data_IF_708333250882
#
_entry.id   IF_708333250882
#
_cell.length_a   1.000
_cell.length_b   1.000
_cell.length_c   1.000
_cell.angle_alpha   90.00
_cell.angle_beta   90.00
_cell.angle_gamma   90.00
#
_symmetry.space_group_name_H-M   'P 1'
#
loop_
_entity.id
_entity.type
_entity.pdbx_description
1 polymer ?
#
# COMPACT_ATOMS: atom_id res chain seq x y z
N UNK A 1 -32.57 -48.21 42.58
CA UNK A 1 -32.49 -46.72 41.03
C UNK A 1 -31.61 -46.34 41.00
N UNK A 2 -31.09 -45.84 39.97
CA UNK A 2 -29.52 -45.21 39.11
C UNK A 2 -30.57 -43.94 38.57
N UNK A 3 -29.96 -42.73 40.12
CA UNK A 3 -30.05 -41.62 39.26
C UNK A 3 -28.86 -41.04 38.69
N UNK A 4 -29.14 -40.55 37.84
CA UNK A 4 -28.20 -39.77 36.36
C UNK A 4 -27.94 -38.90 37.36
N UNK A 5 -26.92 -37.75 37.57
CA UNK A 5 -27.21 -36.34 37.59
C UNK A 5 -26.55 -36.09 36.94
N UNK A 6 -27.11 -35.18 35.93
CA UNK A 6 -26.69 -34.80 34.55
C UNK A 6 -25.89 -33.47 35.02
N UNK A 7 -24.31 -33.24 34.72
CA UNK A 7 -23.42 -32.15 34.97
C UNK A 7 -23.73 -31.53 34.11
N UNK A 8 -24.05 -30.33 33.86
CA UNK A 8 -24.74 -29.14 33.04
C UNK A 8 -23.26 -28.40 33.50
N UNK A 9 -22.71 -28.52 32.32
CA UNK A 9 -21.66 -27.91 31.82
C UNK A 9 -21.67 -26.15 31.57
N UNK A 10 -21.93 -25.39 32.56
CA UNK A 10 -22.03 -23.90 32.69
C UNK A 10 -20.67 -23.73 31.84
N UNK A 11 -20.97 -23.55 30.53
CA UNK A 11 -20.27 -22.55 29.56
C UNK A 11 -19.74 -20.98 30.01
N UNK A 12 -19.17 -20.48 30.86
CA UNK A 12 -18.93 -19.32 31.48
C UNK A 12 -18.09 -18.78 30.47
N UNK A 13 -18.70 -18.21 28.85
CA UNK A 13 -18.13 -17.21 28.27
C UNK A 13 -17.74 -15.99 28.90
N UNK A 14 -16.13 -16.01 29.46
CA UNK A 14 -15.94 -14.77 30.04
C UNK A 14 -15.56 -13.61 28.89
N UNK A 15 -16.23 -13.18 28.60
CA UNK A 15 -16.21 -11.85 27.59
C UNK A 15 -15.60 -10.83 28.57
N UNK A 16 -14.61 -10.52 28.62
CA UNK A 16 -13.55 -9.60 28.97
C UNK A 16 -13.96 -8.50 28.34
N UNK A 17 -14.84 -7.67 28.78
CA UNK A 17 -15.41 -6.67 27.60
C UNK A 17 -13.90 -5.63 27.88
N UNK A 18 -13.09 -5.70 26.41
CA UNK A 18 -12.45 -4.39 26.94
C UNK A 18 -12.75 -3.47 27.22
N UNK A 19 -11.84 -2.89 27.95
CA UNK A 19 -12.46 -1.16 28.69
C UNK A 19 -11.26 -0.36 27.87
N UNK A 20 -12.13 1.30 27.50
CA UNK A 20 -11.54 2.06 26.84
C UNK A 20 -11.58 3.41 27.56
N UNK A 21 -11.41 4.38 26.97
CA UNK A 21 -11.08 5.60 27.38
C UNK A 21 -9.76 5.82 27.80
N UNK A 22 -10.18 7.26 28.71
CA UNK A 22 -8.89 8.24 29.81
C UNK A 22 -8.16 6.82 31.01
N UNK A 23 -6.85 7.08 30.45
CA UNK A 23 -6.20 5.81 31.52
C UNK A 23 -6.52 3.94 30.72
N UNK A 24 -7.25 3.90 30.26
CA UNK A 24 -7.35 2.85 29.68
C UNK A 24 -7.15 2.49 28.28
N UNK A 25 -6.52 3.56 27.64
CA UNK A 25 -6.08 3.18 25.88
C UNK A 25 -7.59 2.95 25.10
N UNK A 26 -7.24 2.96 23.77
CA UNK A 26 -8.17 2.88 22.50
C UNK A 26 -8.52 1.31 22.05
N UNK A 27 -9.82 1.13 21.57
CA UNK A 27 -10.42 -0.54 21.05
C UNK A 27 -9.71 -0.42 20.25
N UNK A 28 -9.54 -2.08 20.38
CA UNK A 28 -8.62 -2.51 19.13
C UNK A 28 -9.50 -2.05 17.81
N UNK A 29 -8.99 -2.29 16.64
CA UNK A 29 -9.34 -1.97 15.61
C UNK A 29 -10.97 -2.59 15.07
N UNK A 30 -12.08 -1.34 14.48
CA UNK A 30 -13.14 -1.58 14.61
C UNK A 30 -13.71 -1.90 15.53
N UNK A 31 -13.56 -1.42 16.58
CA UNK A 31 -14.24 -1.55 17.90
C UNK A 31 -14.62 0.03 18.22
N UNK A 32 -15.83 0.51 18.75
CA UNK A 32 -16.20 1.88 19.65
C UNK A 32 -16.24 1.59 20.81
N UNK A 33 -15.76 2.93 21.49
CA UNK A 33 -15.26 2.72 22.40
C UNK A 33 -16.68 3.44 23.08
N UNK A 34 -17.24 2.91 24.02
CA UNK A 34 -18.69 3.74 24.62
C UNK A 34 -18.74 4.78 25.58
N UNK A 35 -19.44 5.00 25.71
CA UNK A 35 -20.14 5.92 26.85
C UNK A 35 -19.00 5.76 28.28
N UNK A 36 -19.46 4.36 28.75
CA UNK A 36 -18.96 3.72 29.67
C UNK A 36 -17.79 2.97 29.96
N UNK A 37 -16.93 3.48 28.57
CA UNK A 37 -15.60 3.09 28.21
C UNK A 37 -15.43 1.32 28.70
N UNK A 38 -16.20 0.60 27.17
CA UNK A 38 -16.04 -0.38 27.36
C UNK A 38 -16.13 -0.44 25.33
N UNK A 39 -15.03 -2.05 25.10
CA UNK A 39 -15.27 -2.11 23.23
C UNK A 39 -16.01 -2.70 23.37
N UNK A 40 -17.43 -2.50 21.63
CA UNK A 40 -17.96 -3.18 21.37
C UNK A 40 -18.47 -2.60 19.57
N UNK A 41 -19.04 -3.11 18.73
CA UNK A 41 -18.86 -2.85 18.08
C UNK A 41 -21.05 -2.72 17.30
N UNK A 42 -22.30 -2.75 18.13
CA UNK A 42 -23.23 -2.60 18.39
C UNK A 42 -23.67 -1.00 18.68
N UNK A 43 -24.42 -0.77 18.05
CA UNK A 43 -25.18 0.77 18.40
C UNK A 43 -25.18 1.18 20.32
N UNK A 44 -25.32 0.50 20.94
CA UNK A 44 -24.88 0.55 22.38
C UNK A 44 -23.14 1.04 22.39
N UNK A 45 -22.38 0.87 21.66
CA UNK A 45 -21.18 1.30 21.76
C UNK A 45 -20.38 2.40 20.89
N UNK A 46 -21.37 2.41 19.94
CA UNK A 46 -20.85 3.33 18.52
C UNK A 46 -22.17 4.24 18.53
N UNK A 47 -22.57 4.34 19.51
CA UNK A 47 -23.82 5.38 19.15
C UNK A 47 -23.79 6.74 20.25
N UNK A 48 -24.62 7.42 20.77
CA UNK A 48 -24.56 8.96 21.54
C UNK A 48 -23.63 8.41 22.54
N UNK A 49 -22.73 9.47 23.06
CA UNK A 49 -21.86 9.55 24.22
C UNK A 49 -20.60 8.28 23.28
N UNK A 50 -20.56 7.62 22.34
CA UNK A 50 -19.39 6.86 22.43
C UNK A 50 -17.90 7.86 22.28
N UNK A 51 -17.05 7.77 22.56
CA UNK A 51 -15.55 8.36 22.68
C UNK A 51 -14.64 8.37 21.86
N UNK A 52 -14.88 9.34 20.93
CA UNK A 52 -14.02 9.86 19.29
C UNK A 52 -12.42 8.98 19.57
N UNK A 53 -12.00 9.84 20.35
CA UNK A 53 -10.98 9.43 20.94
C UNK A 53 -10.09 8.04 21.06
N UNK A 54 -10.83 7.09 21.32
CA UNK A 54 -10.41 5.68 21.86
C UNK A 54 -11.23 4.99 21.51
N UNK A 55 -11.88 5.01 20.38
CA UNK A 55 -12.52 4.15 19.63
C UNK A 55 -14.00 4.65 18.05
N UNK A 56 -13.98 4.16 17.27
CA UNK A 56 -15.10 4.48 15.85
C UNK A 56 -16.32 4.87 16.49
N UNK A 57 -17.02 6.20 16.47
CA UNK A 57 -17.75 6.53 16.45
C UNK A 57 -18.87 6.53 15.72
N UNK A 58 -20.29 6.25 15.40
CA UNK A 58 -21.25 6.53 14.41
C UNK A 58 -21.43 7.84 14.45
N UNK A 59 -21.52 8.47 13.34
CA UNK A 59 -21.72 9.73 12.91
C UNK A 59 -22.87 9.59 12.75
N UNK A 60 -24.06 10.33 13.15
CA UNK A 60 -25.48 10.05 12.83
C UNK A 60 -25.18 10.61 11.85
N UNK A 61 -25.28 10.21 10.55
CA UNK A 61 -26.09 10.53 8.94
C UNK A 61 -27.59 10.71 9.69
N UNK A 62 -27.57 11.89 10.05
CA UNK A 62 -29.00 13.06 10.11
C UNK A 62 -29.38 12.70 8.73
N UNK A 63 -30.31 12.21 8.08
CA UNK A 63 -30.96 12.35 6.89
C UNK A 63 -31.58 13.48 6.79
N UNK A 64 -31.08 14.72 6.32
CA UNK A 64 -31.53 15.99 6.03
C UNK A 64 -30.54 15.43 4.22
N UNK A 65 -31.27 14.92 2.70
CA UNK A 65 -31.18 15.09 1.66
C UNK A 65 -30.15 16.28 1.23
N UNK A 66 -29.02 15.61 1.20
CA UNK A 66 -28.08 16.73 0.47
C UNK A 66 -27.17 15.35 -0.02
N UNK A 67 -27.39 15.37 -1.26
CA UNK A 67 -26.63 14.15 -2.20
C UNK A 67 -24.86 14.83 -2.27
N UNK A 68 -24.01 13.68 -1.55
CA UNK A 68 -22.47 13.34 -1.30
C UNK A 68 -22.82 11.72 -1.53
N UNK A 69 -22.42 11.70 -3.35
CA UNK A 69 -22.03 10.74 -3.80
C UNK A 69 -20.57 11.37 -4.10
N UNK A 70 -19.63 10.36 -3.36
CA UNK A 70 -18.03 9.68 -3.94
C UNK A 70 -18.31 9.84 -5.73
N UNK A 71 -17.55 10.77 -6.31
CA UNK A 71 -17.57 11.23 -7.18
C UNK A 71 -17.31 10.01 -8.22
N UNK A 72 -18.33 9.41 -9.26
CA UNK A 72 -18.08 8.35 -9.98
C UNK A 72 -17.56 8.60 -11.51
N UNK A 73 -16.43 7.61 -11.84
CA UNK A 73 -15.89 7.50 -13.01
C UNK A 73 -16.84 7.85 -14.39
N UNK A 74 -17.07 8.49 -15.05
CA UNK A 74 -17.69 9.07 -16.35
C UNK A 74 -17.50 7.67 -17.07
N UNK A 75 -19.11 7.10 -17.57
CA UNK A 75 -18.91 6.45 -18.40
C UNK A 75 -19.30 6.91 -20.19
N UNK A 76 -19.38 8.25 -19.91
CA UNK A 76 -20.20 8.96 -21.40
C UNK A 76 -19.37 9.93 -22.11
N UNK A 77 -17.85 9.77 -21.97
CA UNK A 77 -16.85 10.90 -22.04
C UNK A 77 -16.83 12.06 -21.46
N UNK A 78 -17.82 12.12 -20.65
CA UNK A 78 -18.22 13.73 -20.02
C UNK A 78 -17.53 13.71 -18.96
N UNK A 79 -16.85 15.13 -18.20
CA UNK A 79 -16.59 15.43 -16.84
C UNK A 79 -16.99 16.77 -16.52
N UNK A 80 -16.88 16.71 -14.77
CA UNK A 80 -17.45 17.82 -14.00
C UNK A 80 -18.31 17.28 -12.54
N UNK A 81 -18.94 18.39 -12.33
CA UNK A 81 -20.00 17.92 -11.12
C UNK A 81 -20.91 17.10 -11.44
N UNK A 82 -21.50 16.86 -12.67
CA UNK A 82 -22.62 16.45 -13.07
C UNK A 82 -22.56 15.29 -13.87
N UNK A 83 -20.98 14.96 -13.82
CA UNK A 83 -21.17 13.74 -14.72
C UNK A 83 -19.79 12.89 -14.41
N UNK A 84 -19.13 13.71 -13.41
CA UNK A 84 -18.17 12.68 -12.50
C UNK A 84 -16.97 12.96 -13.06
N UNK A 85 -15.94 11.88 -13.03
CA UNK A 85 -14.36 12.19 -12.83
C UNK A 85 -14.22 11.15 -14.38
N UNK A 86 -13.10 11.41 -15.11
CA UNK A 86 -12.56 10.95 -16.68
C UNK A 86 -11.90 9.97 -16.14
N UNK A 87 -12.05 8.49 -16.73
CA UNK A 87 -11.84 6.99 -16.67
C UNK A 87 -10.11 7.60 -17.06
N UNK A 88 -9.35 6.05 -17.27
CA UNK A 88 -8.40 6.40 -17.33
C UNK A 88 -6.86 7.38 -17.25
N UNK A 89 -7.27 7.88 -16.09
CA UNK A 89 -6.25 9.26 -16.14
C UNK A 89 -6.15 10.50 -16.69
N UNK A 90 -7.54 10.29 -17.37
CA UNK A 90 -7.96 11.94 -18.94
C UNK A 90 -8.07 12.85 -18.06
N UNK A 91 -8.06 14.06 -18.52
CA UNK A 91 -7.92 15.18 -18.52
C UNK A 91 -9.94 15.92 -18.50
N UNK A 92 -10.36 16.52 -17.54
CA UNK A 92 -11.44 16.95 -17.46
C UNK A 92 -11.29 18.34 -18.20
N UNK A 93 -11.73 18.45 -19.46
CA UNK A 93 -11.38 20.44 -19.73
C UNK A 93 -12.41 21.04 -19.42
N UNK A 94 -12.75 22.58 -19.22
CA UNK A 94 -13.26 23.02 -19.25
C UNK A 94 -14.73 23.08 -19.64
N UNK A 95 -14.99 22.30 -20.61
CA UNK A 95 -16.32 22.02 -21.56
C UNK A 95 -16.95 20.50 -21.12
N UNK A 96 -16.07 19.82 -20.01
CA UNK A 96 -17.19 19.23 -19.20
C UNK A 96 -16.37 17.71 -20.19
N UNK A 97 -15.61 17.53 -20.91
CA UNK A 97 -15.36 16.54 -21.68
C UNK A 97 -13.63 16.01 -20.96
N UNK A 98 -14.10 14.77 -21.15
CA UNK A 98 -12.53 14.04 -21.09
C UNK A 98 -11.75 14.20 -22.42
N UNK A 99 -10.35 13.80 -22.00
CA UNK A 99 -9.68 14.03 -23.06
C UNK A 99 -8.02 13.55 -22.70
N UNK A 100 -7.03 13.67 -23.61
CA UNK A 100 -5.05 13.48 -23.12
C UNK A 100 -4.71 14.55 -23.53
N UNK A 101 -5.36 15.66 -24.39
CA UNK A 101 -4.46 16.37 -25.36
C UNK A 101 -4.51 17.85 -24.59
N UNK A 102 -3.55 18.26 -24.71
CA UNK A 102 -3.15 19.77 -23.92
C UNK A 102 -4.64 20.66 -23.70
N UNK A 103 -5.47 20.56 -24.90
CA UNK A 103 -6.70 21.40 -24.65
C UNK A 103 -7.71 20.71 -23.23
N UNK A 104 -7.44 19.42 -23.56
CA UNK A 104 -8.24 18.96 -22.16
C UNK A 104 -7.25 18.98 -20.44
N UNK A 105 -5.87 18.77 -20.72
CA UNK A 105 -5.34 19.06 -19.83
C UNK A 105 -4.63 20.08 -18.97
N UNK A 106 -4.23 21.10 -19.77
CA UNK A 106 -3.78 22.39 -19.64
C UNK A 106 -4.45 23.27 -18.86
N UNK A 107 -4.32 23.30 -17.51
CA UNK A 107 -4.22 24.18 -16.20
C UNK A 107 -4.73 25.19 -16.83
N UNK A 108 -3.75 26.18 -17.37
CA UNK A 108 -4.10 27.44 -18.19
C UNK A 108 -5.38 27.41 -19.08
N UNK A 109 -5.68 26.31 -19.79
CA UNK A 109 -6.66 26.44 -20.71
C UNK A 109 -7.95 25.61 -19.56
N UNK A 110 -7.94 25.95 -18.35
CA UNK A 110 -9.49 25.77 -17.50
C UNK A 110 -9.57 24.27 -17.28
N UNK A 111 -8.64 23.09 -17.26
CA UNK A 111 -9.19 21.84 -17.30
C UNK A 111 -9.15 21.95 -15.43
N UNK A 112 -10.55 21.05 -15.48
CA UNK A 112 -11.01 20.85 -13.83
C UNK A 112 -10.63 20.00 -13.18
N UNK A 113 -10.00 20.33 -12.34
CA UNK A 113 -8.53 19.65 -11.69
C UNK A 113 -9.02 18.45 -10.74
N UNK A 114 -10.33 19.06 -10.03
CA UNK A 114 -11.78 18.27 -9.12
C UNK A 114 -12.37 16.77 -9.97
N UNK A 115 -12.23 17.07 -11.24
CA UNK A 115 -13.23 16.00 -12.52
C UNK A 115 -11.69 14.86 -12.93
N UNK A 116 -10.64 15.35 -13.25
CA UNK A 116 -9.44 14.69 -14.05
C UNK A 116 -8.24 15.59 -13.84
N UNK A 117 -6.84 14.88 -14.54
CA UNK A 117 -5.21 15.45 -14.69
C UNK A 117 -5.88 16.83 -15.38
N UNK A 118 -4.88 17.54 -14.72
CA UNK A 118 -4.28 19.24 -15.12
C UNK A 118 -3.15 19.35 -15.08
N UNK A 119 -2.49 19.70 -15.85
CA UNK A 119 -1.24 20.53 -15.74
C UNK A 119 -0.51 21.59 -16.61
N UNK A 120 0.32 21.91 -16.43
CA UNK A 120 0.72 23.20 -18.13
C UNK A 120 2.50 22.68 -18.65
N UNK A 121 2.58 22.64 -20.03
CA UNK A 121 3.74 22.40 -20.90
C UNK A 121 5.33 22.11 -20.41
N UNK A 122 5.49 22.32 -18.54
CA UNK A 122 6.79 22.00 -17.99
C UNK A 122 6.68 21.18 -17.08
N UNK A 123 5.33 20.72 -16.59
CA UNK A 123 4.75 19.82 -15.21
C UNK A 123 4.76 18.58 -15.55
N UNK A 124 5.52 17.88 -15.84
CA UNK A 124 5.43 16.51 -16.17
C UNK A 124 6.39 15.57 -14.93
N UNK A 125 6.57 15.99 -14.33
CA UNK A 125 7.34 15.84 -12.99
C UNK A 125 5.96 15.18 -11.85
N UNK A 126 4.82 14.60 -12.55
CA UNK A 126 4.24 14.21 -11.67
C UNK A 126 3.75 13.00 -11.31
N UNK A 127 3.42 13.17 -10.20
CA UNK A 127 3.30 11.59 -9.30
C UNK A 127 2.46 10.56 -10.48
N UNK A 128 3.05 9.55 -11.05
CA UNK A 128 2.52 8.35 -11.95
C UNK A 128 2.36 6.95 -10.68
N UNK A 129 2.17 6.12 -11.48
CA UNK A 129 1.96 4.86 -11.95
C UNK A 129 3.04 3.89 -12.61
N UNK A 130 3.82 3.32 -12.34
CA UNK A 130 4.65 2.50 -13.43
C UNK A 130 4.77 0.60 -13.06
N UNK A 131 4.48 0.10 -14.17
CA UNK A 131 4.54 -1.30 -13.70
C UNK A 131 6.01 -1.29 -14.75
N UNK A 132 6.74 -1.09 -15.22
CA UNK A 132 7.86 -1.63 -16.23
C UNK A 132 9.10 -0.21 -15.94
N UNK A 133 9.86 -1.03 -16.18
CA UNK A 133 11.36 0.07 -16.29
C UNK A 133 11.66 0.94 -17.70
N UNK A 134 12.40 1.75 -17.33
CA UNK A 134 12.79 2.64 -18.90
C UNK A 134 13.49 1.73 -19.58
N UNK A 135 14.38 1.25 -19.19
CA UNK A 135 14.93 -0.35 -20.12
C UNK A 135 14.42 -1.35 -20.06
N UNK A 136 14.37 -2.14 -21.06
CA UNK A 136 13.78 -3.34 -21.39
C UNK A 136 14.58 -4.04 -21.07
N UNK A 137 15.76 -4.07 -20.88
CA UNK A 137 16.97 -5.31 -19.66
C UNK A 137 16.93 -5.21 -18.54
N UNK A 138 16.37 -4.36 -17.98
CA UNK A 138 16.20 -4.32 -16.51
C UNK A 138 15.32 -4.76 -15.68
N UNK A 139 15.66 -5.60 -14.78
CA UNK A 139 14.84 -6.31 -13.49
C UNK A 139 15.03 -5.41 -12.50
N UNK A 140 13.80 -5.62 -11.77
CA UNK A 140 13.71 -4.46 -10.90
C UNK A 140 12.90 -5.66 -9.43
N UNK A 141 13.67 -6.38 -9.04
CA UNK A 141 13.39 -6.96 -7.54
C UNK A 141 12.93 -6.75 -6.59
N UNK A 142 11.46 -6.86 -6.30
CA UNK A 142 10.97 -5.47 -5.25
C UNK A 142 9.78 -6.88 -4.35
N UNK A 143 9.81 -6.62 -2.77
CA UNK A 143 9.29 -7.13 -1.83
C UNK A 143 8.66 -6.43 -1.17
N UNK A 144 7.49 -6.60 -0.58
CA UNK A 144 6.22 -5.75 -0.44
C UNK A 144 6.61 -6.81 1.09
N UNK A 145 5.13 -5.66 2.37
CA UNK A 145 4.77 -6.41 3.64
C UNK A 145 5.53 -6.48 4.69
N UNK A 146 7.32 -6.32 4.31
CA UNK A 146 7.95 -6.27 5.48
C UNK A 146 8.19 -5.25 6.16
N UNK A 147 8.90 -4.50 7.30
CA UNK A 147 9.82 -5.75 7.95
C UNK A 147 9.16 -7.34 7.79
N UNK A 148 9.91 -8.72 7.87
CA UNK A 148 9.77 -9.45 8.68
C UNK A 148 10.96 -9.93 9.16
N UNK A 149 10.46 -11.42 10.18
CA UNK A 149 11.17 -12.34 11.03
C UNK A 149 12.22 -12.60 10.21
N UNK A 150 12.49 -12.91 8.37
CA UNK A 150 13.21 -13.41 7.90
C UNK A 150 13.85 -12.15 6.93
N UNK A 151 13.81 -11.51 6.68
CA UNK A 151 14.08 -10.28 5.98
C UNK A 151 15.92 -10.44 6.40
N UNK A 152 16.54 -10.42 7.43
CA UNK A 152 17.61 -10.44 7.83
C UNK A 152 18.50 -11.56 6.96
N UNK A 153 17.79 -12.39 6.78
CA UNK A 153 18.58 -13.82 6.05
C UNK A 153 17.91 -13.48 4.45
N UNK A 154 16.84 -12.74 3.80
CA UNK A 154 16.74 -12.22 2.59
C UNK A 154 17.77 -11.12 2.27
N UNK A 155 18.14 -10.84 3.06
CA UNK A 155 19.43 -9.39 3.04
C UNK A 155 20.91 -10.21 2.69
N UNK A 156 20.92 -11.39 3.49
CA UNK A 156 22.41 -12.10 3.77
C UNK A 156 22.45 -12.65 2.23
N UNK A 157 20.79 -13.41 1.62
CA UNK A 157 21.22 -14.12 0.13
C UNK A 157 21.39 -13.00 -0.87
N UNK A 158 20.90 -12.04 -0.81
CA UNK A 158 20.83 -10.71 -1.89
C UNK A 158 22.03 -10.22 -2.10
N UNK A 159 22.64 -9.90 -0.76
CA UNK A 159 24.64 -9.94 -0.56
C UNK A 159 25.33 -10.86 -1.15
N UNK A 160 24.54 -12.06 -0.50
CA UNK A 160 25.34 -13.24 -1.46
C UNK A 160 25.64 -13.19 -3.12
N UNK A 161 24.21 -12.71 -3.76
CA UNK A 161 24.10 -12.67 -4.80
C UNK A 161 24.64 -11.84 -5.75
N UNK A 162 25.26 -10.88 -4.80
CA UNK A 162 25.23 -9.23 -4.97
C UNK A 162 24.09 -8.38 -6.15
N UNK A 163 23.14 -8.71 -5.54
CA UNK A 163 21.74 -7.95 -6.11
C UNK A 163 21.25 -7.23 -5.25
N UNK A 164 20.80 -5.96 -5.84
CA UNK A 164 19.85 -5.16 -5.16
C UNK A 164 18.42 -5.20 -5.15
N UNK A 165 17.61 -5.25 -4.24
CA UNK A 165 16.22 -5.07 -4.44
C UNK A 165 15.74 -3.38 -4.16
N UNK A 166 14.42 -3.24 -4.02
CA UNK A 166 13.77 -2.51 -3.65
C UNK A 166 12.29 -3.27 -2.26
N UNK A 167 12.58 -2.71 -1.09
CA UNK A 167 11.14 -2.89 -0.42
C UNK A 167 10.44 -2.04 -0.77
N UNK A 168 9.08 -2.16 -0.26
CA UNK A 168 8.10 -1.84 0.11
C UNK A 168 7.50 -2.11 1.38
N UNK A 169 7.95 -1.64 2.56
CA UNK A 169 7.43 -1.92 4.13
C UNK A 169 6.32 -1.35 4.26
N UNK A 170 5.87 -1.55 5.49
CA UNK A 170 4.82 -1.21 6.41
C UNK A 170 5.37 -0.32 7.70
N UNK A 171 4.94 0.07 8.37
CA UNK A 171 4.76 0.20 9.68
C UNK A 171 4.12 -0.74 10.62
N UNK A 172 2.92 -0.80 10.51
CA UNK A 172 2.57 -1.82 11.75
C UNK A 172 1.29 -2.63 11.13
N UNK A 173 2.21 -3.78 10.56
CA UNK A 173 1.32 -4.90 9.54
C UNK A 173 1.56 -6.37 10.15
N UNK A 174 2.75 -6.70 9.33
CA UNK A 174 3.35 -8.40 9.71
C UNK A 174 4.37 -8.46 11.20
N UNK A 175 5.12 -6.72 11.04
CA UNK A 175 5.67 -6.96 12.26
C UNK A 175 5.41 -5.58 12.44
N UNK A 176 5.58 -4.66 13.93
CA UNK A 176 5.86 -3.81 14.19
C UNK A 176 7.75 -2.82 13.82
N UNK A 177 7.41 -1.79 13.07
CA UNK A 177 8.54 -1.51 12.16
C UNK A 177 8.93 -0.69 13.31
N UNK A 178 8.36 -0.49 14.58
CA UNK A 178 9.13 0.65 15.85
C UNK A 178 10.04 -0.25 16.91
N UNK A 179 9.88 -1.36 16.50
CA UNK A 179 10.24 -2.61 17.09
C UNK A 179 12.14 -2.81 16.88
N UNK A 180 12.84 -3.16 18.10
CA UNK A 180 14.47 -3.08 17.74
C UNK A 180 14.92 -4.33 16.77
N UNK A 181 13.56 -5.11 16.37
CA UNK A 181 14.20 -6.09 15.42
C UNK A 181 13.74 -5.44 13.89
N UNK A 182 12.22 -4.45 13.86
CA UNK A 182 12.08 -3.85 12.57
C UNK A 182 13.40 -2.66 12.36
N UNK A 183 13.54 -1.84 13.03
CA UNK A 183 15.01 -0.76 13.40
C UNK A 183 15.91 -1.49 12.59
N UNK A 184 16.33 -2.59 13.27
CA UNK A 184 17.99 -3.24 12.73
C UNK A 184 17.57 -3.74 11.25
N UNK A 185 16.39 -4.21 10.33
CA UNK A 185 16.20 -4.47 9.57
C UNK A 185 16.16 -3.30 8.10
N UNK A 186 15.37 -2.21 8.66
CA UNK A 186 14.99 -0.90 7.73
C UNK A 186 16.40 -0.13 7.83
N UNK A 187 17.20 -0.29 8.65
CA UNK A 187 18.86 0.06 8.83
C UNK A 187 19.62 -0.58 8.24
N UNK A 188 19.30 -1.71 7.71
CA UNK A 188 20.14 -3.04 7.04
C UNK A 188 20.07 -2.89 5.77
N UNK A 189 18.61 -2.92 5.50
CA UNK A 189 18.06 -2.68 4.17
C UNK A 189 18.79 -1.96 3.08
N UNK A 190 18.83 -0.11 4.10
CA UNK A 190 19.67 0.69 3.48
C UNK A 190 21.02 1.06 3.70
N UNK A 191 21.65 0.48 4.73
CA UNK A 191 23.02 0.49 4.90
C UNK A 191 23.36 -0.63 3.30
N UNK A 192 23.35 -1.38 3.10
CA UNK A 192 22.77 -2.73 1.93
C UNK A 192 22.78 -2.33 0.83
N UNK A 193 22.54 -1.19 0.57
CA UNK A 193 22.08 -0.36 -0.61
C UNK A 193 21.00 -0.40 -1.43
N UNK A 194 19.78 -1.38 -0.69
CA UNK A 194 18.43 -1.20 -1.00
C UNK A 194 17.77 0.07 -1.07
N UNK A 195 16.74 0.04 -1.76
CA UNK A 195 15.64 1.08 -1.63
C UNK A 195 14.40 0.77 -0.83
N UNK A 196 14.29 1.96 0.20
CA UNK A 196 13.15 1.35 0.64
C UNK A 196 12.09 2.56 0.23
N UNK A 197 11.02 2.01 0.15
CA UNK A 197 9.74 2.31 -0.26
C UNK A 197 8.82 2.50 0.53
N UNK A 198 7.29 3.23 0.15
CA UNK A 198 6.78 3.40 1.15
C UNK A 198 5.31 2.19 0.65
N UNK A 199 4.81 1.20 1.95
CA UNK A 199 3.89 0.36 1.37
C UNK A 199 2.36 1.08 2.31
N UNK A 200 2.50 1.86 2.86
CA UNK A 200 1.27 2.77 3.94
C UNK A 200 1.92 1.68 5.38
N UNK A 201 1.38 2.60 6.26
CA UNK A 201 1.41 2.76 7.76
C UNK A 201 0.58 0.75 8.46
N UNK A 202 -0.31 0.98 8.02
CA UNK A 202 -1.10 -0.40 8.32
C UNK A 202 -1.81 -1.66 7.24
N UNK A 203 -1.03 -1.35 5.74
CA UNK A 203 -1.13 -1.59 4.75
C UNK A 203 -2.87 -1.87 4.20
N UNK A 204 -3.41 -0.16 4.51
CA UNK A 204 -4.45 0.41 4.42
C UNK A 204 -5.03 0.17 2.90
N UNK A 205 -6.11 -0.28 2.36
CA UNK A 205 -6.89 0.02 1.31
C UNK A 205 -7.12 1.98 0.80
N UNK A 206 -5.87 2.42 0.12
CA UNK A 206 -6.38 3.40 -0.23
C UNK A 206 -7.55 3.94 -0.24
N UNK A 207 -8.22 3.66 -1.35
CA UNK A 207 -9.91 3.71 -1.76
C UNK A 207 -10.33 4.27 -0.89
N UNK A 208 -10.49 3.13 0.40
CA UNK A 208 -11.50 3.13 1.48
C UNK A 208 -11.54 4.43 2.20
N UNK A 209 -9.77 5.88 2.21
CA UNK A 209 -9.63 6.69 3.12
C UNK A 209 -10.10 7.63 2.49
N UNK A 210 -10.23 8.80 3.27
CA UNK A 210 -10.24 10.34 2.78
C UNK A 210 -8.65 10.83 2.72
N UNK A 211 -8.15 11.90 2.50
CA UNK A 211 -7.34 12.59 2.41
C UNK A 211 -6.33 12.97 3.85
N UNK A 212 -7.23 12.36 4.74
CA UNK A 212 -6.27 12.41 6.31
C UNK A 212 -6.13 11.41 6.60
N UNK A 213 -6.92 10.29 6.05
CA UNK A 213 -6.67 8.76 6.59
C UNK A 213 -5.32 8.94 5.53
N UNK A 214 -5.66 8.91 4.08
CA UNK A 214 -4.14 8.53 3.78
C UNK A 214 -2.77 9.06 3.57
N UNK A 215 -2.88 11.10 4.46
CA UNK A 215 -2.00 11.04 5.18
C UNK A 215 -1.06 10.68 6.01
N UNK A 216 -2.16 10.15 7.24
CA UNK A 216 -1.27 9.64 8.05
C UNK A 216 -0.88 8.37 7.91
N UNK A 217 -1.53 7.41 6.92
CA UNK A 217 -0.80 6.05 6.59
C UNK A 217 0.54 6.37 5.88
N UNK A 218 1.08 7.42 5.02
CA UNK A 218 2.17 8.25 4.52
C UNK A 218 3.43 8.58 5.58
N UNK A 219 2.36 9.64 6.32
CA UNK A 219 3.52 10.10 6.39
C UNK A 219 4.12 9.63 8.42
N UNK A 220 3.25 8.74 8.86
CA UNK A 220 3.84 7.77 9.94
C UNK A 220 4.88 7.00 9.69
N UNK A 221 4.51 6.48 8.27
CA UNK A 221 5.72 5.59 7.98
C UNK A 221 7.40 6.34 7.45
N UNK A 222 6.67 7.42 6.94
CA UNK A 222 7.83 8.35 6.60
C UNK A 222 8.80 8.69 7.55
N UNK A 223 8.29 9.15 8.96
CA UNK A 223 8.72 9.62 9.93
C UNK A 223 9.77 8.36 10.27
N UNK A 224 9.30 6.91 10.45
CA UNK A 224 10.16 6.31 11.34
C UNK A 224 11.06 5.87 10.48
N UNK A 225 10.99 6.05 9.06
CA UNK A 225 12.17 5.37 7.92
C UNK A 225 13.13 6.60 8.22
N UNK A 226 12.62 7.58 8.12
CA UNK A 226 13.86 9.21 8.63
C UNK A 226 14.10 8.75 9.55
N UNK A 227 13.98 8.70 10.59
CA UNK A 227 14.99 8.25 11.69
C UNK A 227 15.68 7.49 11.96
N UNK A 228 15.33 6.14 11.03
CA UNK A 228 16.23 5.58 11.13
C UNK A 228 17.20 5.32 9.56
N UNK A 229 17.13 6.04 8.42
CA UNK A 229 17.75 6.10 7.81
C UNK A 229 18.33 7.76 7.13
N UNK A 230 17.72 8.51 7.68
CA UNK A 230 17.54 10.25 7.19
C UNK A 230 17.04 10.21 6.14
N UNK A 231 16.12 9.68 5.69
CA UNK A 231 15.41 9.68 4.14
C UNK A 231 14.34 9.49 4.57
N UNK A 232 13.13 10.22 3.23
CA UNK A 232 11.82 9.63 3.66
C UNK A 232 11.45 9.70 2.01
N UNK A 233 10.78 8.11 1.81
CA UNK A 233 11.01 7.50 0.10
C UNK A 233 10.16 8.31 -0.46
N UNK A 234 10.30 7.85 -1.36
CA UNK A 234 9.10 8.95 -3.29
C UNK A 234 8.81 8.14 -3.70
N UNK A 235 8.86 6.89 -3.78
CA UNK A 235 8.19 5.69 -3.58
C UNK A 235 7.15 4.91 -3.04
N UNK A 236 6.02 4.34 -3.15
CA UNK A 236 5.09 3.82 -2.85
C UNK A 236 4.89 2.62 -3.92
N UNK A 237 4.37 1.58 -3.00
CA UNK A 237 3.29 0.94 -3.78
C UNK A 237 2.09 0.74 -3.05
N UNK A 238 0.84 1.06 -3.52
CA UNK A 238 -0.45 1.06 -2.60
C UNK A 238 -1.02 -0.37 -2.10
N UNK A 239 -0.98 -0.64 -1.18
CA UNK A 239 -1.80 -2.06 -1.13
C UNK A 239 -3.07 -2.49 -1.76
N UNK A 240 -2.95 -4.20 -2.32
CA UNK A 240 -3.52 -4.81 -3.24
C UNK A 240 -3.59 -4.42 -4.67
N UNK A 241 -2.96 -3.16 -5.26
CA UNK A 241 -2.27 -2.45 -6.03
C UNK A 241 -3.45 -1.54 -6.28
N UNK A 242 -4.53 -1.49 -5.59
CA UNK A 242 -5.55 -0.19 -5.53
C UNK A 242 -5.64 0.88 -5.95
N UNK A 243 -6.34 1.33 -6.28
CA UNK A 243 -6.32 3.27 -6.38
C UNK A 243 -5.20 3.58 -7.93
N UNK A 244 -5.12 2.49 -8.20
CA UNK A 244 -3.67 3.17 -9.41
C UNK A 244 -4.27 4.26 -10.25
N UNK A 245 -5.79 3.90 -10.42
CA UNK A 245 -6.31 4.92 -11.56
C UNK A 245 -7.25 6.14 -10.97
N UNK A 246 -6.97 5.70 -9.35
CA UNK A 246 -7.66 6.78 -8.84
C UNK A 246 -7.52 8.40 -8.80
N UNK A 247 -7.54 9.10 -9.37
CA UNK A 247 -6.83 10.50 -9.21
C UNK A 247 -7.14 11.54 -8.02
N UNK A 248 -7.57 11.44 -7.13
CA UNK A 248 -7.68 11.55 -5.92
C UNK A 248 -6.30 11.05 -5.07
N UNK A 249 -6.36 9.62 -5.34
CA UNK A 249 -4.96 9.23 -4.50
C UNK A 249 -3.90 9.86 -5.27
N UNK A 250 -3.47 10.10 -6.42
CA UNK A 250 -2.51 10.32 -7.24
C UNK A 250 -2.15 11.50 -6.81
N UNK A 251 -3.20 12.53 -6.60
CA UNK A 251 -2.87 14.18 -6.35
C UNK A 251 -2.40 13.69 -4.62
N UNK A 252 -2.95 13.75 -3.93
CA UNK A 252 -2.79 13.47 -2.26
C UNK A 252 -0.90 12.83 -2.19
N UNK A 253 -0.67 11.61 -2.79
CA UNK A 253 0.50 11.17 -3.04
C UNK A 253 1.70 12.76 -3.83
N UNK A 254 1.12 13.08 -4.39
CA UNK A 254 1.71 13.86 -5.49
C UNK A 254 2.16 15.18 -4.40
N UNK A 255 1.20 15.63 -3.42
CA UNK A 255 1.24 16.74 -2.27
C UNK A 255 2.27 16.52 -1.34
N UNK A 256 1.69 15.04 -0.78
CA UNK A 256 3.00 14.30 0.01
C UNK A 256 4.49 14.60 -0.24
N UNK A 257 5.08 14.34 -1.73
CA UNK A 257 6.18 14.62 -1.97
C UNK A 257 6.53 12.77 -2.57
N UNK A 258 5.85 12.33 -2.73
CA UNK A 258 5.75 11.05 -3.82
C UNK A 258 5.77 11.26 -5.25
N UNK A 259 6.63 10.73 -6.08
CA UNK A 259 6.87 10.54 -7.49
C UNK A 259 6.54 9.75 -8.17
N UNK A 260 6.69 8.31 -7.44
CA UNK A 260 5.92 6.71 -8.39
C UNK A 260 5.21 6.66 -7.79
N UNK A 261 4.19 5.89 -8.09
CA UNK A 261 3.54 4.95 -7.59
C UNK A 261 3.53 3.59 -8.19
N UNK A 262 4.46 2.53 -7.79
CA UNK A 262 4.69 1.27 -8.48
C UNK A 262 3.94 0.32 -8.36
N UNK A 263 3.45 -0.38 -9.37
CA UNK A 263 2.73 -1.82 -9.37
C UNK A 263 4.09 -2.63 -10.16
N UNK A 264 3.74 -3.73 -10.78
CA UNK A 264 4.47 -4.77 -11.23
C UNK A 264 4.05 -4.90 -12.38
N UNK A 265 4.83 -6.24 -13.09
CA UNK A 265 4.28 -6.29 -14.82
C UNK A 265 4.51 -8.29 -14.25
N UNK A 266 5.49 -8.90 -13.57
CA UNK A 266 5.23 -10.23 -13.02
C UNK A 266 5.20 -10.18 -11.95
N UNK A 267 3.89 -10.98 -11.82
CA UNK A 267 3.69 -11.55 -10.22
C UNK A 267 3.49 -12.63 -10.40
N UNK A 268 5.21 -13.29 -9.04
CA UNK A 268 5.04 -14.62 -8.83
C UNK A 268 4.67 -15.75 -8.07
N UNK A 269 3.35 -14.87 -7.55
CA UNK A 269 1.94 -15.53 -6.91
C UNK A 269 2.34 -16.14 -6.03
N UNK A 270 3.80 -16.03 -5.24
CA UNK A 270 4.14 -16.51 -4.20
C UNK A 270 3.38 -16.87 -3.04
N UNK A 271 2.24 -16.36 -2.69
CA UNK A 271 1.28 -15.99 -1.93
C UNK A 271 0.27 -16.78 -2.11
N UNK A 272 0.04 -17.47 -3.61
CA UNK A 272 -1.53 -18.51 -3.93
C UNK A 272 -0.75 -19.77 -3.86
N UNK A 273 0.62 -19.95 -4.64
CA UNK A 273 1.46 -21.01 -5.27
C UNK A 273 2.15 -21.65 -4.24
N UNK A 274 2.01 -21.31 -2.75
CA UNK A 274 2.77 -22.29 -1.81
C UNK A 274 4.26 -22.19 -2.18
N UNK A 275 4.78 -21.50 -2.87
CA UNK A 275 6.52 -21.21 -3.48
C UNK A 275 6.81 -22.28 -4.40
N UNK A 276 5.57 -22.56 -5.41
CA UNK A 276 5.78 -23.40 -6.82
C UNK A 276 6.77 -22.57 -7.08
N UNK A 277 7.94 -23.20 -7.45
CA UNK A 277 9.02 -22.62 -8.24
C UNK A 277 8.97 -22.30 -9.70
N UNK A 278 8.27 -23.67 -10.57
CA UNK A 278 7.86 -23.47 -11.98
C UNK A 278 7.21 -22.68 -12.04
N UNK A 279 6.08 -22.49 -11.29
CA UNK A 279 4.63 -21.66 -11.51
C UNK A 279 5.71 -19.87 -12.12
N UNK A 280 6.41 -19.95 -10.93
CA UNK A 280 7.02 -18.35 -11.18
C UNK A 280 8.10 -18.36 -12.46
N UNK A 281 8.93 -19.35 -12.70
CA UNK A 281 9.77 -19.58 -13.92
C UNK A 281 8.87 -19.14 -15.01
N UNK A 282 8.00 -20.00 -14.76
CA UNK A 282 7.11 -19.34 -16.43
C UNK A 282 6.21 -18.13 -16.60
N UNK A 283 6.31 -18.06 -15.34
CA UNK A 283 5.65 -16.09 -15.38
C UNK A 283 6.47 -15.59 -15.51
N UNK A 284 7.92 -15.75 -14.91
CA UNK A 284 9.32 -14.46 -15.67
C UNK A 284 9.03 -14.89 -17.13
N UNK A 285 9.48 -16.52 -17.79
CA UNK A 285 9.65 -17.01 -18.99
C UNK A 285 8.99 -15.70 -20.10
N UNK A 286 7.67 -16.25 -19.84
CA UNK A 286 6.56 -15.40 -20.61
C UNK A 286 6.61 -14.10 -20.76
N UNK A 287 7.43 -13.59 -19.72
CA UNK A 287 8.07 -12.12 -19.78
C UNK A 287 9.04 -11.70 -20.27
N UNK A 288 10.21 -12.53 -21.11
CA UNK A 288 11.44 -12.06 -21.42
C UNK A 288 10.89 -11.75 -22.59
N UNK A 289 11.88 -10.22 -22.74
CA UNK A 289 11.74 -9.43 -24.09
C UNK A 289 11.18 -7.72 -23.70
N UNK A 290 10.95 -8.11 -22.52
CA UNK A 290 10.25 -6.90 -21.88
C UNK A 290 10.87 -6.64 -20.17
N UNK A 291 11.19 -5.15 -19.74
CA UNK A 291 11.87 -5.15 -18.27
C UNK A 291 10.47 -6.13 -17.84
N UNK A 292 11.21 -6.09 -16.48
CA UNK A 292 11.33 -7.15 -15.25
C UNK A 292 10.71 -6.14 -14.42
N UNK A 293 9.51 -5.86 -13.60
CA UNK A 293 9.29 -5.61 -12.28
C UNK A 293 8.36 -6.49 -11.47
N UNK A 294 9.26 -7.27 -10.86
CA UNK A 294 8.35 -8.40 -10.06
C UNK A 294 7.98 -7.95 -8.49
N UNK A 295 6.85 -8.83 -8.19
CA UNK A 295 6.06 -8.41 -7.23
C UNK A 295 6.44 -9.87 -6.30
N UNK A 296 7.03 -9.29 -4.99
CA UNK A 296 6.93 -10.55 -3.89
C UNK A 296 6.48 -10.49 -2.97
N UNK A 297 6.89 -11.04 -1.27
CA UNK A 297 6.09 -10.90 -0.39
C UNK A 297 7.41 -11.32 0.46
N UNK A 298 7.71 -10.00 1.63
CA UNK A 298 8.40 -10.86 2.96
C UNK A 298 7.89 -11.53 3.65
N UNK A 299 6.36 -11.57 3.78
CA UNK A 299 5.20 -12.56 4.71
C UNK A 299 4.12 -12.71 3.53
N UNK A 300 3.60 -14.06 3.66
CA UNK A 300 2.41 -14.74 3.68
C UNK A 300 1.83 -15.84 4.51
N UNK A 301 0.54 -16.09 4.72
CA UNK A 301 -0.03 -16.95 5.38
C UNK A 301 1.33 -18.29 5.29
N UNK A 302 1.30 -18.83 6.14
CA UNK A 302 2.37 -20.65 6.09
C UNK A 302 3.95 -20.27 5.33
N UNK A 303 4.26 -19.08 4.83
CA UNK A 303 5.78 -18.89 4.49
C UNK A 303 6.58 -19.24 5.69
N UNK A 304 7.55 -20.00 5.20
CA UNK A 304 8.90 -20.36 6.07
C UNK A 304 10.20 -19.49 5.61
N UNK A 305 11.47 -19.45 6.33
CA UNK A 305 12.77 -19.01 5.83
C UNK A 305 13.24 -19.87 4.63
N UNK A 306 13.17 -21.19 4.84
CA UNK A 306 13.09 -22.06 3.34
C UNK A 306 12.52 -21.65 2.26
N UNK A 307 11.51 -21.41 2.19
CA UNK A 307 10.58 -20.71 0.90
C UNK A 307 11.05 -19.62 0.76
N UNK A 308 10.74 -18.67 1.22
CA UNK A 308 11.16 -17.36 0.90
C UNK A 308 12.80 -17.51 0.36
N UNK A 309 13.57 -18.05 0.81
CA UNK A 309 15.05 -17.57 0.62
C UNK A 309 14.92 -18.38 -0.73
N UNK A 310 14.73 -20.08 -1.02
CA UNK A 310 14.55 -20.75 -2.17
C UNK A 310 13.89 -19.95 -3.39
N UNK A 311 12.85 -19.39 -3.25
CA UNK A 311 12.00 -18.61 -3.94
C UNK A 311 12.81 -17.44 -4.72
N UNK A 312 13.54 -17.13 -3.92
CA UNK A 312 14.12 -15.05 -4.19
C UNK A 312 15.23 -15.94 -4.89
N UNK A 313 16.08 -17.23 -4.32
CA UNK A 313 16.96 -17.28 -5.09
C UNK A 313 16.98 -18.14 -6.77
N UNK A 314 16.02 -18.83 -6.70
CA UNK A 314 15.55 -18.98 -8.09
C UNK A 314 15.05 -18.24 -9.15
N UNK A 315 14.26 -17.17 -8.25
CA UNK A 315 14.44 -16.58 -9.39
C UNK A 315 15.52 -15.08 -10.15
N UNK A 316 16.60 -14.58 -9.01
CA UNK A 316 18.02 -14.64 -9.50
C UNK A 316 18.34 -15.02 -10.10
N UNK A 317 18.27 -16.24 -9.65
CA UNK A 317 19.25 -17.27 -10.86
C UNK A 317 18.73 -17.38 -12.12
N UNK A 318 17.63 -17.63 -12.21
CA UNK A 318 16.58 -17.42 -13.65
C UNK A 318 17.28 -16.34 -14.19
N UNK A 319 16.75 -15.16 -13.48
CA UNK A 319 16.64 -13.70 -14.40
C UNK A 319 17.93 -13.40 -14.97
N UNK A 320 19.12 -13.75 -14.30
CA UNK A 320 20.51 -13.58 -14.42
C UNK A 320 20.50 -14.14 -15.68
N UNK A 321 20.48 -15.62 -15.84
CA UNK A 321 20.63 -16.49 -16.67
C UNK A 321 20.15 -16.02 -18.36
N UNK A 322 18.86 -15.10 -18.32
CA UNK A 322 18.55 -14.63 -19.00
C UNK A 322 19.16 -13.38 -19.70
N UNK A 323 20.21 -12.84 -19.10
CA UNK A 323 20.83 -11.70 -19.43
C UNK A 323 20.36 -10.33 -19.07
N UNK A 324 19.44 -10.33 -17.92
CA UNK A 324 18.50 -9.11 -17.14
C UNK A 324 20.17 -8.63 -16.37
N UNK A 325 19.86 -7.28 -16.13
CA UNK A 325 20.72 -6.75 -15.11
C UNK A 325 19.84 -6.06 -14.19
N UNK A 326 20.18 -6.52 -12.89
CA UNK A 326 18.98 -6.41 -11.59
C UNK A 326 19.18 -5.04 -10.96
N UNK A 327 18.38 -3.99 -10.83
CA UNK A 327 18.63 -2.71 -10.56
C UNK A 327 17.58 -2.85 -9.57
N UNK A 328 17.82 -1.36 -8.57
CA UNK A 328 16.87 -0.94 -7.72
C UNK A 328 16.09 0.10 -8.17
N UNK A 329 14.70 0.68 -7.37
CA UNK A 329 13.49 1.08 -8.53
C UNK A 329 13.90 2.16 -9.07
N UNK A 330 15.04 2.97 -8.34
CA UNK A 330 15.25 4.51 -8.85
C UNK A 330 16.24 4.35 -10.39
N UNK A 331 16.54 3.63 -10.40
CA UNK A 331 17.24 3.12 -12.01
C UNK A 331 16.31 2.03 -12.20
N UNK A 332 15.80 1.55 -12.07
CA UNK A 332 14.77 1.20 -12.79
C UNK A 332 13.75 2.25 -13.80
N UNK A 333 13.01 3.32 -12.93
CA UNK A 333 12.54 4.50 -13.32
C UNK A 333 13.67 5.62 -13.70
N UNK A 334 14.37 5.90 -13.61
CA UNK A 334 15.43 6.56 -13.05
C UNK A 334 15.16 7.96 -12.76
N UNK A 335 14.35 8.22 -11.50
CA UNK A 335 13.77 8.57 -10.73
C UNK A 335 14.39 8.92 -9.21
N UNK A 336 14.68 9.71 -8.62
CA UNK A 336 15.57 9.95 -7.09
C UNK A 336 14.50 8.91 -6.37
N UNK A 337 14.77 7.65 -5.75
CA UNK A 337 14.43 6.85 -4.48
C UNK A 337 13.51 7.52 -3.50
N UNK A 338 14.26 9.17 -2.70
CA UNK A 338 13.98 9.86 -1.98
C UNK A 338 13.68 11.37 -2.16
N UNK A 339 12.51 11.36 -0.92
CA UNK A 339 11.96 12.80 -1.32
C UNK A 339 13.54 13.90 -0.67
N UNK A 340 13.54 15.72 -1.32
CA UNK A 340 14.41 16.20 -1.65
C UNK A 340 14.18 17.40 -0.29
#
# INVERSE_FOLDING_TARGET
>A
MKFTIGLLILILATTISAKCGPGYGSCPSNYCCSQYGYCGTDEAYCGKGCQVNYGICNTIVTTTKTSSSQPTYSTNGRCGENYGICPNNGCCSRYNYCGNTDEYCNINLGCQSEFGRCGSGESLNKFQFYSKCKNSKHWALTFDDGPYIYDLDLLDLLKEKNVKATFFINGANVMDITSTRGKEIVERMYKDGHVIGSHTWGHADLTTLDEDGITYQMKSLEGVIYEYTGKKPAFMRPPYGSGHNDYRISKILEKLGYTAGVMWNVDTLDWSNKGNIDTILNTFNNNIGKSLLSLNHCFYQGISKESLLRLAEAEIDFVLSKGYTPVTMDVCLGLDAYQN
#
